data_IF_304389652607
#
_entry.id   IF_304389652607
#
_cell.length_a   1.000
_cell.length_b   1.000
_cell.length_c   1.000
_cell.angle_alpha   90.00
_cell.angle_beta   90.00
_cell.angle_gamma   90.00
#
_symmetry.space_group_name_H-M   'P 1'
#
loop_
_entity.id
_entity.type
_entity.pdbx_description
1 polymer ?
#
# COMPACT_ATOMS: atom_id res chain seq x y z
N UNK A 1 0.59 6.30 -6.55
CA UNK A 1 -0.64 6.33 -6.10
C UNK A 1 -1.35 6.25 -4.89
N UNK A 2 -1.32 5.70 -3.55
CA UNK A 2 -2.07 5.02 -2.77
C UNK A 2 -1.57 6.79 -1.52
N UNK A 3 -0.15 6.34 -1.67
CA UNK A 3 -0.29 8.13 -0.84
C UNK A 3 -0.61 9.20 -1.06
N UNK A 4 -0.91 9.75 -2.69
CA UNK A 4 -1.42 10.71 -2.96
C UNK A 4 -2.98 10.69 -2.88
N UNK A 5 -3.29 9.74 -3.24
CA UNK A 5 -4.91 9.20 -2.79
C UNK A 5 -4.71 9.40 -1.16
N UNK A 6 -4.53 8.78 -0.34
CA UNK A 6 -4.39 9.23 0.99
C UNK A 6 -4.15 10.59 1.13
N UNK A 7 -3.65 11.53 1.03
CA UNK A 7 -3.38 12.62 0.63
C UNK A 7 -4.53 13.35 0.28
N UNK A 8 -4.95 13.50 -1.07
CA UNK A 8 -5.91 13.52 -1.50
C UNK A 8 -7.17 13.46 -0.82
N UNK A 9 -7.95 12.53 -0.05
CA UNK A 9 -8.77 13.06 0.94
C UNK A 9 -8.39 13.10 1.93
N UNK A 10 -7.13 13.65 2.74
CA UNK A 10 -6.86 14.11 3.81
C UNK A 10 -7.81 15.03 4.28
N UNK A 11 -8.19 15.19 5.82
CA UNK A 11 -8.54 16.50 6.44
C UNK A 11 -7.91 16.80 7.58
N UNK A 12 -7.33 18.26 7.66
CA UNK A 12 -6.69 18.61 8.68
C UNK A 12 -7.68 18.97 10.03
N UNK A 13 -8.84 18.47 10.24
CA UNK A 13 -9.27 18.12 11.47
C UNK A 13 -9.05 16.34 12.15
N UNK A 14 -8.92 15.37 10.95
CA UNK A 14 -9.26 13.88 11.49
C UNK A 14 -7.54 14.07 11.63
N UNK A 15 -7.14 14.08 12.98
CA UNK A 15 -5.67 13.54 13.42
C UNK A 15 -5.74 12.26 14.57
N UNK A 16 -6.99 11.64 14.29
CA UNK A 16 -7.01 10.52 15.26
C UNK A 16 -6.08 9.34 15.02
N UNK A 17 -5.29 9.44 16.04
CA UNK A 17 -4.32 8.01 15.54
C UNK A 17 -4.85 6.45 16.33
N UNK A 18 -5.89 6.34 16.55
CA UNK A 18 -6.70 5.22 17.53
C UNK A 18 -7.06 4.84 15.73
N UNK A 19 -7.60 5.70 14.83
CA UNK A 19 -8.21 5.06 13.90
C UNK A 19 -7.27 4.75 12.55
N UNK A 20 -5.66 5.32 12.49
CA UNK A 20 -4.95 5.19 12.09
C UNK A 20 -4.35 3.77 12.70
N UNK A 21 -4.13 3.58 13.94
CA UNK A 21 -3.77 2.18 14.25
C UNK A 21 -4.93 0.88 13.84
N UNK A 22 -6.00 1.21 14.21
CA UNK A 22 -7.64 0.17 13.34
C UNK A 22 -7.38 0.05 11.90
N UNK A 23 -6.62 0.91 11.54
CA UNK A 23 -6.94 0.90 10.30
C UNK A 23 -5.56 0.23 9.21
N UNK A 24 -4.85 0.31 9.91
CA UNK A 24 -3.32 0.15 9.30
C UNK A 24 -2.47 -0.92 10.29
N UNK A 25 -2.16 -0.49 11.63
CA UNK A 25 -0.91 -1.75 12.29
C UNK A 25 -2.11 -2.52 13.02
N UNK A 26 -3.31 -2.76 12.45
CA UNK A 26 -4.15 -3.70 13.94
C UNK A 26 -3.92 -4.84 12.19
N UNK A 27 -3.96 -4.20 11.06
CA UNK A 27 -4.83 -5.24 9.68
C UNK A 27 -2.76 -6.49 9.91
N UNK A 28 -2.02 -5.27 9.78
CA UNK A 28 -0.36 -5.52 9.97
C UNK A 28 -0.39 -6.40 10.90
N UNK A 29 -0.93 -6.26 12.22
CA UNK A 29 -0.59 -7.43 13.30
C UNK A 29 -1.21 -8.57 13.01
N UNK A 30 -2.55 -8.51 12.88
CA UNK A 30 -2.82 -9.70 12.16
C UNK A 30 -2.37 -10.84 11.20
N UNK A 31 -1.89 -9.87 10.03
CA UNK A 31 -1.21 -10.21 8.84
C UNK A 31 -0.35 -11.28 9.71
N UNK A 32 1.07 -10.85 10.48
CA UNK A 32 2.05 -10.78 10.64
C UNK A 32 2.00 -12.22 11.60
N UNK A 33 1.03 -12.50 12.39
CA UNK A 33 0.52 -13.56 13.55
C UNK A 33 -0.31 -14.77 12.19
N UNK A 34 -1.16 -14.21 11.17
CA UNK A 34 -1.08 -15.16 10.10
C UNK A 34 0.15 -16.17 9.61
N UNK A 35 1.33 -15.36 8.71
CA UNK A 35 2.70 -15.90 8.47
C UNK A 35 3.23 -16.36 9.35
N UNK A 36 3.00 -15.85 10.64
CA UNK A 36 3.65 -16.86 11.93
C UNK A 36 2.83 -18.51 11.86
N UNK A 37 1.74 -17.81 11.78
CA UNK A 37 0.85 -19.68 11.78
C UNK A 37 1.02 -20.89 10.69
N UNK A 38 0.74 -19.83 9.55
CA UNK A 38 1.06 -20.74 8.30
C UNK A 38 2.34 -21.13 8.01
N UNK A 39 4.06 -20.88 8.88
CA UNK A 39 5.57 -20.82 8.55
C UNK A 39 5.46 -22.55 9.41
N UNK A 40 4.88 -22.27 10.59
CA UNK A 40 4.61 -23.18 11.91
C UNK A 40 3.92 -24.48 11.57
N UNK A 41 2.67 -24.41 10.67
CA UNK A 41 2.41 -25.44 9.89
C UNK A 41 2.89 -25.74 8.79
N UNK A 42 3.45 -25.42 7.88
CA UNK A 42 4.31 -26.20 6.75
C UNK A 42 5.18 -26.68 7.22
N UNK A 43 6.05 -25.98 8.59
CA UNK A 43 6.97 -26.81 9.05
C UNK A 43 6.85 -28.15 9.98
N UNK A 44 5.53 -28.23 10.03
CA UNK A 44 5.19 -29.83 11.05
C UNK A 44 5.40 -29.07 12.20
N UNK A 45 6.44 -28.25 12.67
CA UNK A 45 6.91 -27.82 14.12
C UNK A 45 6.77 -26.30 14.43
N UNK A 46 7.26 -26.31 15.92
CA UNK A 46 7.48 -24.64 16.71
C UNK A 46 8.69 -24.54 16.11
N UNK A 47 9.38 -23.74 15.21
CA UNK A 47 10.81 -23.28 15.20
C UNK A 47 10.70 -21.87 15.92
N UNK A 48 11.25 -21.44 16.90
CA UNK A 48 12.20 -20.28 17.87
C UNK A 48 12.65 -19.48 16.84
N UNK A 49 13.72 -20.11 16.05
CA UNK A 49 14.56 -18.57 15.47
C UNK A 49 13.85 -18.54 14.25
N UNK A 50 12.97 -19.27 13.54
CA UNK A 50 12.03 -19.29 12.68
C UNK A 50 11.01 -17.77 13.05
N UNK A 51 10.64 -17.91 14.02
CA UNK A 51 9.65 -16.99 14.76
C UNK A 51 10.70 -15.56 14.85
N UNK A 52 11.62 -15.59 15.92
CA UNK A 52 12.04 -14.75 15.73
C UNK A 52 12.34 -13.61 14.70
N UNK A 53 12.87 -14.79 13.40
CA UNK A 53 13.42 -13.95 12.32
C UNK A 53 12.14 -13.12 11.37
N UNK A 54 10.98 -13.88 11.52
CA UNK A 54 9.60 -13.39 11.23
C UNK A 54 9.32 -11.87 12.18
N UNK A 55 9.50 -11.76 13.25
CA UNK A 55 9.42 -10.83 14.05
C UNK A 55 10.39 -9.77 14.00
N UNK A 56 11.51 -9.99 13.75
CA UNK A 56 12.66 -9.51 13.35
C UNK A 56 12.03 -8.56 12.01
N UNK A 57 12.21 -9.50 11.08
CA UNK A 57 11.49 -8.80 9.68
C UNK A 57 9.76 -8.10 10.11
N UNK A 58 9.15 -8.22 11.09
CA UNK A 58 7.93 -7.22 10.90
C UNK A 58 8.43 -6.30 11.75
N UNK A 59 9.35 -5.74 12.49
CA UNK A 59 9.65 -4.58 13.08
C UNK A 59 10.26 -4.09 12.59
N UNK A 60 11.31 -4.60 11.49
CA UNK A 60 11.57 -3.65 10.65
C UNK A 60 10.57 -3.06 9.20
N UNK A 61 10.20 -4.00 9.19
CA UNK A 61 9.30 -3.68 8.21
C UNK A 61 9.33 -3.88 6.51
N UNK A 62 10.81 -4.09 6.45
CA UNK A 62 11.22 -3.67 4.71
C UNK A 62 10.62 -4.50 3.57
N UNK A 63 10.13 -3.77 2.63
CA UNK A 63 9.63 -4.39 1.63
C UNK A 63 10.62 -5.62 0.82
N UNK A 64 11.48 -5.33 0.69
CA UNK A 64 12.75 -6.13 0.30
C UNK A 64 13.71 -6.35 1.49
N UNK A 65 14.77 -7.95 1.08
CA UNK A 65 15.70 -8.27 2.29
C UNK A 65 16.86 -6.96 1.99
N UNK A 66 17.51 -6.85 3.54
CA UNK A 66 18.48 -5.89 3.62
C UNK A 66 19.66 -6.30 4.66
N UNK A 67 20.80 -6.76 4.51
CA UNK A 67 21.82 -7.39 5.30
C UNK A 67 20.91 -8.63 6.03
N UNK A 68 21.04 -8.80 7.37
CA UNK A 68 20.27 -9.93 8.10
C UNK A 68 18.83 -9.94 7.98
N UNK A 69 17.98 -9.22 7.49
CA UNK A 69 16.83 -8.96 7.49
C UNK A 69 15.54 -9.24 6.47
N UNK A 70 14.85 -10.15 6.77
CA UNK A 70 14.48 -10.76 5.84
C UNK A 70 13.41 -9.54 5.29
N UNK A 71 12.88 -9.71 3.77
CA UNK A 71 11.21 -9.29 3.53
C UNK A 71 9.83 -9.70 4.05
N UNK A 72 9.50 -8.43 4.58
CA UNK A 72 7.63 -8.43 4.71
C UNK A 72 6.95 -8.70 3.24
N UNK A 73 7.38 -8.34 2.87
CA UNK A 73 6.18 -8.35 1.36
C UNK A 73 5.75 -7.10 1.38
N UNK A 74 4.45 -7.06 0.59
CA UNK A 74 3.47 -5.98 0.38
C UNK A 74 2.91 -5.58 1.88
N UNK A 75 2.75 -5.93 2.90
CA UNK A 75 2.53 -5.34 3.81
C UNK A 75 3.90 -4.36 4.32
N UNK A 76 4.58 -4.19 3.92
CA UNK A 76 5.77 -2.87 4.19
C UNK A 76 4.61 -1.54 4.40
N UNK A 77 3.88 -1.45 3.21
CA UNK A 77 3.14 -0.17 2.65
C UNK A 77 2.52 -0.04 4.09
N UNK A 78 1.86 -0.67 4.60
CA UNK A 78 1.20 -0.43 5.81
C UNK A 78 1.66 0.12 7.26
N UNK A 79 2.87 -0.18 8.20
CA UNK A 79 3.83 1.02 8.67
C UNK A 79 4.07 1.94 8.30
N UNK A 80 4.39 1.74 6.78
CA UNK A 80 4.81 3.11 6.23
C UNK A 80 3.93 4.01 5.71
N UNK A 81 2.57 3.95 5.41
CA UNK A 81 1.18 4.91 5.37
C UNK A 81 1.38 5.33 6.86
N UNK A 82 0.61 4.65 8.15
CA UNK A 82 1.00 4.92 8.93
C UNK A 82 2.15 6.01 10.04
N UNK A 83 3.08 5.86 9.25
CA UNK A 83 4.13 6.99 9.93
C UNK A 83 4.50 8.13 8.97
N UNK A 84 3.62 8.06 7.92
CA UNK A 84 3.25 9.10 6.67
C UNK A 84 2.08 10.20 7.31
N UNK A 85 1.30 9.30 7.56
CA UNK A 85 0.35 10.12 8.31
C UNK A 85 0.95 10.72 9.47
N UNK A 86 1.33 10.49 10.39
CA UNK A 86 1.70 10.88 11.49
C UNK A 86 3.02 11.85 11.25
N UNK A 87 3.66 12.11 10.12
CA UNK A 87 4.61 12.94 9.66
C UNK A 87 4.03 13.87 9.38
N UNK A 88 2.77 14.06 8.28
CA UNK A 88 2.17 14.57 7.59
C UNK A 88 0.91 15.52 8.25
N UNK A 89 0.64 14.59 9.70
CA UNK A 89 -0.21 15.58 10.84
C UNK A 89 1.02 16.34 11.31
N UNK A 90 1.77 15.79 12.21
CA UNK A 90 2.79 16.48 12.45
C UNK A 90 3.42 18.28 12.19
N UNK A 91 3.39 18.21 10.56
CA UNK A 91 3.41 19.54 10.20
C UNK A 91 2.84 20.19 9.66
N UNK A 92 1.44 19.62 9.92
CA UNK A 92 0.02 20.29 10.01
C UNK A 92 -0.20 21.15 11.18
N UNK A 93 0.13 20.64 12.70
CA UNK A 93 0.24 20.79 13.48
C UNK A 93 1.14 22.03 13.81
N UNK A 94 2.48 22.24 12.79
CA UNK A 94 2.96 23.39 13.31
C UNK A 94 2.50 24.70 12.50
N UNK A 95 0.93 24.71 12.49
CA UNK A 95 0.59 25.86 11.98
C UNK A 95 1.29 27.01 10.50
N UNK A 96 2.75 26.13 9.72
CA UNK A 96 3.15 26.52 8.80
C UNK A 96 2.33 27.49 7.81
N UNK A 97 3.21 28.84 7.24
CA UNK A 97 2.23 29.09 6.43
C UNK A 97 3.09 28.07 5.09
N UNK A 98 1.68 28.12 4.16
CA UNK A 98 2.18 26.78 2.85
C UNK A 98 3.39 26.88 2.51
N UNK A 99 4.04 27.29 1.75
CA UNK A 99 5.32 27.80 1.08
C UNK A 99 6.56 27.31 2.39
N UNK A 100 6.37 27.17 3.70
CA UNK A 100 7.12 26.98 4.28
C UNK A 100 7.06 24.92 4.94
N UNK A 101 5.34 25.05 5.05
CA UNK A 101 4.78 23.54 5.04
C UNK A 101 5.62 22.96 3.18
N UNK A 102 5.43 23.35 2.51
CA UNK A 102 6.17 22.65 0.83
C UNK A 102 7.77 22.37 1.45
N UNK A 103 8.16 23.72 1.85
CA UNK A 103 9.62 23.32 2.17
C UNK A 103 10.10 22.35 3.29
N UNK A 104 9.01 22.44 4.14
CA UNK A 104 9.00 21.15 5.36
C UNK A 104 9.01 19.55 4.43
N UNK A 105 7.77 19.45 3.73
CA UNK A 105 7.63 18.15 3.37
C UNK A 105 8.71 18.16 1.65
N UNK A 106 9.28 18.74 1.25
CA UNK A 106 10.40 18.68 0.29
C UNK A 106 11.97 18.08 0.95
N UNK A 107 12.03 18.84 2.59
CA UNK A 107 13.00 18.86 3.05
C UNK A 107 13.06 17.31 3.83
N UNK A 108 11.69 17.15 4.12
CA UNK A 108 11.62 15.27 4.38
C UNK A 108 11.32 14.49 3.37
N UNK A 109 11.06 14.73 2.25
CA UNK A 109 11.15 13.64 1.40
C UNK A 109 12.68 13.68 0.98
N UNK A 110 13.36 14.42 0.28
CA UNK A 110 15.11 14.81 0.30
C UNK A 110 15.72 13.93 1.70
N UNK A 111 15.48 13.70 2.92
CA UNK A 111 16.05 13.34 3.79
C UNK A 111 15.95 12.10 4.16
N UNK A 112 14.37 11.61 3.42
CA UNK A 112 14.19 10.17 3.64
C UNK A 112 14.35 9.13 2.33
N UNK A 113 15.65 10.20 1.23
CA UNK A 113 16.12 9.36 0.51
C UNK A 113 17.59 9.30 0.89
N UNK A 114 17.97 10.65 1.32
CA UNK A 114 19.19 10.13 2.03
C UNK A 114 19.30 9.91 3.11
N UNK A 115 18.56 9.66 4.18
CA UNK A 115 18.65 8.14 5.10
C UNK A 115 18.52 7.23 4.32
N UNK A 116 17.70 6.67 3.32
CA UNK A 116 17.70 4.93 2.91
C UNK A 116 18.93 4.69 2.00
N UNK A 117 19.50 5.76 1.71
CA UNK A 117 20.50 5.91 0.59
C UNK A 117 22.09 4.68 1.93
N UNK A 118 21.70 5.59 3.01
CA UNK A 118 22.73 5.17 3.86
C UNK A 118 22.32 3.79 4.84
N UNK A 119 20.96 3.61 5.44
CA UNK A 119 21.02 2.74 5.74
C UNK A 119 19.43 2.46 6.37
N UNK A 120 18.71 1.47 5.85
CA UNK A 120 17.46 1.43 6.47
C UNK A 120 17.08 1.32 7.98
N UNK A 121 15.82 1.63 7.65
CA UNK A 121 15.18 2.46 9.26
C UNK A 121 14.29 1.40 9.70
N UNK A 122 13.87 1.50 11.41
CA UNK A 122 13.02 -0.14 11.17
C UNK A 122 11.15 1.08 10.89
N UNK A 123 10.66 0.46 10.61
CA UNK A 123 9.20 0.58 10.32
C UNK A 123 9.06 1.74 8.64
N UNK A 124 10.43 1.73 8.05
CA UNK A 124 10.83 2.30 6.84
C UNK A 124 10.30 3.67 6.67
N UNK A 125 11.30 4.32 8.38
CA UNK A 125 10.75 5.36 8.44
C UNK A 125 11.23 6.49 7.42
N UNK A 126 12.23 6.40 6.99
CA UNK A 126 12.63 7.00 5.44
C UNK A 126 11.71 6.55 4.58
N UNK A 127 11.03 6.26 4.16
CA UNK A 127 10.19 5.90 3.05
C UNK A 127 9.35 6.29 3.34
N UNK A 128 8.49 6.44 5.03
CA UNK A 128 7.52 7.11 5.25
C UNK A 128 7.84 8.86 5.28
N UNK A 129 9.14 8.90 5.30
CA UNK A 129 8.87 10.51 4.77
C UNK A 129 8.62 10.73 3.42
N UNK A 130 9.81 10.10 2.48
CA UNK A 130 9.26 10.43 1.03
C UNK A 130 7.64 10.46 0.77
N UNK A 131 7.12 9.00 1.44
CA UNK A 131 5.85 8.81 1.46
C UNK A 131 4.83 10.62 1.92
N UNK A 132 5.47 10.95 2.91
CA UNK A 132 4.64 12.27 3.27
C UNK A 132 4.64 13.29 2.12
N UNK A 133 5.52 13.39 1.44
CA UNK A 133 5.75 14.32 0.31
C UNK A 133 4.47 13.85 -0.51
N UNK A 134 4.37 13.08 -0.98
CA UNK A 134 3.36 12.39 -2.11
C UNK A 134 1.86 12.68 -1.72
N UNK A 135 1.73 12.57 0.17
CA UNK A 135 0.70 12.74 0.59
C UNK A 135 0.23 13.99 0.48
N UNK A 136 1.38 15.43 0.84
CA UNK A 136 1.00 16.83 0.55
C UNK A 136 1.19 16.65 -1.01
N UNK A 137 1.81 16.15 -1.56
CA UNK A 137 1.36 16.53 -3.12
C UNK A 137 -0.03 15.91 -3.53
N UNK A 138 -0.54 15.14 -2.88
CA UNK A 138 -2.50 14.63 -3.42
C UNK A 138 -3.49 15.91 -2.20
N UNK A 139 -2.97 16.32 -1.14
CA UNK A 139 -3.47 17.45 -0.52
C UNK A 139 -3.68 18.45 -1.49
N UNK A 140 -2.59 19.23 -1.98
CA UNK A 140 -2.29 20.51 -3.07
C UNK A 140 -3.24 20.13 -3.89
N UNK A 141 -3.54 18.96 -4.81
CA UNK A 141 -4.14 18.15 -5.76
C UNK A 141 -6.08 18.69 -5.73
N UNK A 142 -6.29 18.03 -4.12
CA UNK A 142 -7.38 19.21 -3.65
C UNK A 142 -7.77 20.19 -3.70
N UNK A 143 -7.02 21.07 -2.59
CA UNK A 143 -6.82 21.79 -2.40
C UNK A 143 -6.88 22.76 -3.21
N UNK A 144 -6.42 23.23 -4.30
CA UNK A 144 -6.14 23.87 -5.20
C UNK A 144 -6.70 23.79 -6.19
N UNK A 145 -7.84 23.42 -5.80
CA UNK A 145 -8.89 22.64 -7.61
C UNK A 145 -8.21 22.09 -8.75
N UNK A 146 -6.96 21.76 -8.57
CA UNK A 146 -6.34 21.46 -10.00
C UNK A 146 -7.40 20.80 -10.86
N UNK A 147 -7.72 21.31 -11.96
CA UNK A 147 -8.89 20.74 -12.91
C UNK A 147 -8.18 19.94 -13.60
N UNK A 148 -8.30 19.03 -13.90
CA UNK A 148 -7.81 17.56 -14.46
C UNK A 148 -8.16 17.73 -16.33
N UNK A 149 -7.43 18.88 -16.36
CA UNK A 149 -8.22 19.33 -18.14
C UNK A 149 -7.07 18.21 -18.75
N UNK A 150 -7.72 17.77 -20.11
CA UNK A 150 -7.39 17.16 -21.42
C UNK A 150 -5.72 17.36 -21.54
N UNK A 151 -5.41 18.66 -21.60
CA UNK A 151 -4.01 19.20 -22.10
C UNK A 151 -3.19 18.60 -20.92
N UNK A 152 -3.22 18.95 -19.50
CA UNK A 152 -2.52 18.58 -18.28
C UNK A 152 -2.56 17.25 -18.40
N UNK A 153 -3.47 16.53 -18.50
CA UNK A 153 -3.36 15.01 -18.51
C UNK A 153 -2.24 14.61 -19.69
N UNK A 154 -1.94 15.04 -21.07
CA UNK A 154 -1.87 14.63 -21.72
C UNK A 154 0.17 14.88 -21.87
N UNK A 155 0.21 16.29 -21.03
CA UNK A 155 1.43 16.77 -20.73
C UNK A 155 2.19 15.47 -19.11
N UNK A 156 1.08 15.12 -18.20
CA UNK A 156 0.99 14.04 -17.35
C UNK A 156 1.35 12.88 -18.52
N UNK A 157 0.82 12.47 -19.40
CA UNK A 157 1.12 11.36 -20.03
C UNK A 157 2.68 11.43 -20.33
N UNK A 158 3.27 12.49 -21.28
CA UNK A 158 4.58 12.35 -21.61
C UNK A 158 5.43 12.19 -20.76
N UNK A 159 4.80 13.37 -19.32
CA UNK A 159 6.08 12.83 -18.42
C UNK A 159 6.75 11.55 -17.19
N UNK A 160 5.30 11.16 -17.45
CA UNK A 160 5.41 9.43 -17.35
C UNK A 160 5.75 8.86 -17.85
N UNK A 161 5.35 8.84 -19.21
CA UNK A 161 5.90 7.37 -20.03
C UNK A 161 7.90 8.14 -20.06
N UNK A 162 8.00 9.29 -20.33
CA UNK A 162 9.87 9.74 -20.03
C UNK A 162 10.03 9.09 -18.70
N UNK A 163 9.52 9.16 -17.42
CA UNK A 163 10.21 8.67 -16.42
C UNK A 163 9.99 6.94 -16.69
N UNK A 164 8.95 6.04 -17.36
CA UNK A 164 9.25 4.60 -17.41
C UNK A 164 10.38 4.60 -18.21
N UNK A 165 10.57 5.11 -19.34
CA UNK A 165 11.83 4.99 -20.38
C UNK A 165 13.04 5.25 -19.60
N UNK A 166 13.48 6.19 -18.11
CA UNK A 166 14.87 6.45 -17.10
C UNK A 166 15.01 5.50 -16.51
N UNK A 167 13.82 5.21 -16.06
CA UNK A 167 14.15 3.86 -14.99
C UNK A 167 12.97 2.90 -14.18
N UNK A 168 13.30 2.33 -13.38
CA UNK A 168 12.48 2.03 -12.67
C UNK A 168 12.85 2.43 -11.20
N UNK A 169 11.52 2.58 -10.38
CA UNK A 169 11.27 3.09 -9.20
C UNK A 169 10.46 2.09 -8.29
N UNK A 170 11.48 1.67 -7.87
CA UNK A 170 10.66 0.58 -6.48
C UNK A 170 11.33 0.76 -5.00
N UNK A 171 10.30 1.45 -4.05
CA UNK A 171 10.22 1.83 -3.30
C UNK A 171 10.57 0.87 -2.12
N UNK A 172 10.44 -0.16 -2.22
CA UNK A 172 10.29 -1.40 -1.08
C UNK A 172 12.39 -1.38 -0.86
N UNK A 173 12.42 -1.69 -2.34
CA UNK A 173 14.49 -2.11 -2.00
C UNK A 173 15.22 -0.37 -2.52
N UNK A 174 14.51 1.00 -2.19
CA UNK A 174 15.23 1.98 -2.15
C UNK A 174 15.49 2.83 -3.31
N UNK A 175 15.29 1.93 -4.74
CA UNK A 175 15.55 2.30 -5.47
C UNK A 175 15.01 3.61 -6.59
N UNK A 176 15.49 4.74 -6.56
CA UNK A 176 14.85 6.12 -6.28
C UNK A 176 15.15 6.37 -7.71
N UNK A 177 17.15 6.02 -8.17
CA UNK A 177 17.14 7.03 -9.54
C UNK A 177 16.82 6.78 -10.95
N UNK A 178 17.04 7.85 -11.48
CA UNK A 178 17.00 9.12 -11.32
C UNK A 178 15.71 9.67 -10.59
N UNK A 179 15.70 10.05 -9.52
CA UNK A 179 14.91 10.52 -8.70
C UNK A 179 13.45 11.42 -8.63
N UNK A 180 13.97 12.59 -9.35
CA UNK A 180 13.65 13.57 -10.16
C UNK A 180 12.44 13.20 -11.16
N UNK A 181 12.55 12.72 -11.83
CA UNK A 181 11.93 12.09 -13.31
C UNK A 181 11.08 11.27 -12.74
N UNK A 182 11.35 9.87 -11.71
CA UNK A 182 10.49 9.02 -11.60
C UNK A 182 9.63 9.24 -10.53
N UNK A 183 9.60 10.34 -9.52
CA UNK A 183 9.05 10.98 -8.35
C UNK A 183 7.97 11.82 -9.64
N UNK A 184 8.96 12.58 -10.42
CA UNK A 184 7.69 13.47 -11.47
C UNK A 184 6.45 12.71 -12.28
N UNK A 185 7.16 11.72 -12.72
CA UNK A 185 6.21 10.38 -13.22
C UNK A 185 5.67 9.58 -12.54
N UNK A 186 5.66 9.43 -10.98
CA UNK A 186 5.10 8.57 -10.35
C UNK A 186 3.46 9.75 -9.64
N UNK A 187 3.92 10.84 -9.80
CA UNK A 187 2.73 11.88 -10.00
C UNK A 187 1.93 12.09 -10.99
N UNK A 188 2.27 12.19 -11.71
CA UNK A 188 1.89 12.50 -13.32
C UNK A 188 0.80 11.56 -13.79
N UNK A 189 1.39 9.72 -13.30
CA UNK A 189 1.00 8.56 -13.43
C UNK A 189 -0.30 8.38 -12.34
N UNK A 190 -0.50 9.28 -11.45
CA UNK A 190 -1.45 9.34 -10.47
C UNK A 190 -2.35 10.02 -10.79
N UNK A 191 -1.96 11.46 -11.55
CA UNK A 191 -3.05 12.30 -12.07
C UNK A 191 -3.82 11.65 -13.39
N UNK A 192 -3.07 10.74 -14.20
CA UNK A 192 -3.80 10.10 -15.29
C UNK A 192 -5.14 9.56 -14.17
N UNK A 193 -4.53 7.84 -14.11
CA UNK A 193 -5.14 7.68 -13.06
C UNK A 193 -6.25 8.16 -12.57
N UNK A 194 -6.43 9.12 -11.58
CA UNK A 194 -7.57 10.07 -11.04
C UNK A 194 -8.20 10.75 -12.19
N UNK A 195 -8.05 11.40 -13.05
CA UNK A 195 -8.52 11.42 -14.27
C UNK A 195 -9.52 10.41 -15.13
N UNK A 196 -9.37 9.12 -15.13
CA UNK A 196 -9.45 8.33 -15.56
C UNK A 196 -11.02 7.74 -14.76
N UNK A 197 -10.17 7.64 -13.17
CA UNK A 197 -11.19 7.13 -12.36
C UNK A 197 -12.78 8.20 -12.14
N UNK A 198 -12.33 9.56 -12.68
CA UNK A 198 -13.72 10.78 -12.58
C UNK A 198 -14.48 10.30 -13.84
N UNK A 199 -13.95 9.85 -15.04
CA UNK A 199 -14.58 9.46 -16.28
C UNK A 199 -15.43 8.47 -16.08
N UNK A 200 -14.43 7.13 -15.78
CA UNK A 200 -15.72 6.25 -15.06
C UNK A 200 -16.38 5.91 -14.33
N UNK A 201 -16.54 7.42 -12.99
CA UNK A 201 -17.51 7.35 -12.56
C UNK A 201 -18.92 7.50 -13.06
N UNK A 202 -19.47 8.24 -13.99
CA UNK A 202 -20.47 7.88 -15.10
C UNK A 202 -20.94 6.63 -14.81
N UNK A 203 -20.22 5.48 -15.16
CA UNK A 203 -20.90 3.96 -15.83
C UNK A 203 -21.43 3.69 -14.48
N UNK A 204 -22.28 3.26 -13.97
CA UNK A 204 -22.98 2.79 -12.35
C UNK A 204 -21.73 1.85 -12.12
N UNK A 205 -22.00 0.78 -12.84
CA UNK A 205 -20.96 -0.70 -13.01
C UNK A 205 -19.46 -0.80 -12.33
N UNK A 206 -19.17 -0.26 -12.85
CA UNK A 206 -17.74 0.50 -12.83
C UNK A 206 -17.31 1.06 -11.23
N UNK A 207 -18.26 1.96 -11.07
CA UNK A 207 -18.33 2.55 -9.98
C UNK A 207 -18.95 1.99 -8.81
N UNK A 208 -19.34 1.07 -9.28
CA UNK A 208 -20.00 0.29 -7.89
C UNK A 208 -18.79 -1.15 -7.49
N UNK A 209 -18.73 -1.50 -8.66
CA UNK A 209 -17.46 -2.96 -8.36
C UNK A 209 -15.90 -2.19 -8.06
N UNK A 210 -15.47 -1.12 -8.41
CA UNK A 210 -14.42 -0.79 -8.01
C UNK A 210 -14.29 0.25 -6.67
N UNK A 211 -15.84 0.80 -6.64
CA UNK A 211 -15.39 0.90 -4.77
C UNK A 211 -15.65 0.39 -4.06
N UNK A 212 -16.51 -1.11 -4.30
CA UNK A 212 -16.37 -2.49 -3.56
C UNK A 212 -15.12 -2.66 -3.41
N UNK A 213 -14.28 -2.84 -3.92
CA UNK A 213 -12.77 -3.28 -4.67
C UNK A 213 -11.68 -2.51 -3.25
N UNK A 214 -12.19 -1.53 -3.73
CA UNK A 214 -11.72 -0.31 -2.87
C UNK A 214 -11.21 0.45 -1.65
N UNK A 215 -13.13 -0.12 -0.97
CA UNK A 215 -13.42 -0.04 0.53
C UNK A 215 -12.56 -1.10 1.29
N UNK A 216 -12.09 -2.58 0.60
CA UNK A 216 -11.53 -3.67 0.80
C UNK A 216 -10.45 -3.95 0.67
N UNK A 217 -9.51 -3.02 0.25
CA UNK A 217 -8.17 -2.77 -0.57
C UNK A 217 -7.54 -2.65 0.24
N UNK A 218 -7.18 -2.74 1.93
CA UNK A 218 -6.02 -2.90 2.90
C UNK A 218 -6.64 -4.62 3.27
N UNK A 219 -7.60 -5.38 3.36
CA UNK A 219 -7.59 -6.55 3.52
C UNK A 219 -7.38 -7.49 2.07
N UNK A 220 -7.95 -6.95 0.94
CA UNK A 220 -7.46 -7.86 -0.35
C UNK A 220 -5.71 -7.66 -0.34
N UNK A 221 -4.87 -6.33 0.13
CA UNK A 221 -3.39 -6.01 0.22
C UNK A 221 -2.85 -7.55 0.92
N UNK A 222 -3.59 -7.76 2.23
CA UNK A 222 -3.28 -8.70 3.54
C UNK A 222 -3.41 -10.24 2.78
N UNK A 223 -4.79 -10.13 2.33
CA UNK A 223 -4.74 -11.53 1.66
C UNK A 223 -3.61 -12.10 0.76
N UNK A 224 -3.35 -10.70 -0.11
CA UNK A 224 -2.61 -11.43 -1.76
C UNK A 224 -1.09 -11.35 -0.66
N UNK A 225 -0.43 -10.50 0.49
CA UNK A 225 0.88 -10.91 1.09
C UNK A 225 0.88 -12.85 1.68
N UNK A 226 -0.44 -13.25 1.76
CA UNK A 226 -0.22 -14.53 2.37
C UNK A 226 -0.80 -15.98 1.07
N UNK A 227 -1.25 -14.83 -0.03
CA UNK A 227 -1.09 -15.83 -1.36
C UNK A 227 0.19 -16.89 -1.63
N UNK A 228 1.05 -15.31 -1.48
CA UNK A 228 2.47 -14.99 -1.97
C UNK A 228 3.27 -16.26 -1.01
N UNK A 229 2.99 -16.96 0.06
CA UNK A 229 3.61 -17.49 0.85
C UNK A 229 3.11 -19.29 0.69
N UNK A 230 1.78 -19.12 0.17
CA UNK A 230 1.63 -20.52 -0.11
C UNK A 230 2.44 -21.27 -0.88
N UNK A 231 2.50 -22.52 -0.66
CA UNK A 231 3.44 -23.49 -1.51
C UNK A 231 3.05 -23.40 -2.71
N UNK A 232 3.81 -23.04 -3.64
CA UNK A 232 3.27 -22.85 -4.82
C UNK A 232 3.37 -23.65 -6.16
N UNK A 233 4.05 -25.22 -5.56
CA UNK A 233 3.74 -26.36 -6.42
C UNK A 233 2.09 -26.46 -6.50
N UNK A 234 1.25 -26.49 -4.95
CA UNK A 234 0.39 -27.24 -4.47
C UNK A 234 -0.90 -26.10 -5.10
N UNK A 235 -0.59 -25.25 -5.15
CA UNK A 235 -1.93 -24.10 -5.42
C UNK A 235 -1.81 -23.23 -6.73
N UNK A 236 0.01 -22.96 -7.29
CA UNK A 236 0.17 -22.45 -8.62
C UNK A 236 0.86 -23.29 -9.34
N UNK A 237 1.27 -24.57 -9.30
CA UNK A 237 1.84 -25.55 -9.90
C UNK A 237 1.47 -25.30 -11.12
N UNK A 238 -0.08 -26.02 -11.50
CA UNK A 238 -0.15 -25.95 -12.90
C UNK A 238 -0.09 -24.57 -13.78
N UNK A 239 0.41 -23.22 -13.18
CA UNK A 239 0.58 -21.96 -14.60
C UNK A 239 2.07 -22.70 -15.04
N UNK A 240 2.79 -23.55 -14.45
CA UNK A 240 3.99 -24.12 -15.12
C UNK A 240 3.62 -24.58 -16.55
N UNK A 241 2.17 -25.16 -16.76
CA UNK A 241 1.87 -25.41 -18.38
C UNK A 241 2.27 -24.89 -19.20
N UNK A 242 1.42 -23.56 -18.86
CA UNK A 242 1.33 -22.13 -19.92
C UNK A 242 2.46 -21.69 -20.35
N UNK A 243 2.89 -22.20 -21.76
CA UNK A 243 4.56 -22.13 -21.99
C UNK A 243 4.42 -20.71 -22.80
N UNK A 244 5.51 -20.15 -22.48
CA UNK A 244 6.05 -18.40 -22.65
C UNK A 244 6.11 -17.27 -21.35
N UNK A 245 6.56 -16.90 -21.26
CA UNK A 245 6.92 -15.91 -20.34
C UNK A 245 6.00 -15.07 -20.31
N UNK A 246 5.43 -14.39 -21.07
CA UNK A 246 4.14 -13.25 -21.02
C UNK A 246 2.88 -14.23 -21.12
N UNK A 247 2.55 -15.65 -21.50
CA UNK A 247 1.21 -16.21 -21.06
C UNK A 247 1.56 -16.76 -19.79
N UNK A 248 2.68 -17.10 -19.55
CA UNK A 248 2.94 -17.28 -17.89
C UNK A 248 2.83 -16.45 -16.98
N UNK A 249 2.87 -15.51 -17.31
CA UNK A 249 2.84 -14.14 -16.39
C UNK A 249 1.62 -13.46 -16.88
N UNK A 250 0.76 -13.41 -17.48
CA UNK A 250 -0.20 -12.98 -17.67
C UNK A 250 -1.74 -13.97 -16.78
N UNK A 251 -1.21 -15.01 -17.31
CA UNK A 251 -2.21 -16.20 -16.85
C UNK A 251 -2.11 -15.80 -14.79
N UNK A 252 -0.64 -16.09 -14.57
CA UNK A 252 -0.55 -16.14 -12.95
C UNK A 252 -0.89 -14.64 -12.51
N UNK A 253 -0.98 -13.48 -12.80
CA UNK A 253 -1.74 -12.42 -12.23
C UNK A 253 -2.96 -12.80 -12.13
N UNK A 254 -3.60 -13.44 -13.67
CA UNK A 254 -5.04 -13.34 -13.68
C UNK A 254 -5.89 -14.69 -12.60
N UNK A 255 -4.90 -15.63 -12.55
CA UNK A 255 -5.54 -16.71 -11.70
C UNK A 255 -5.02 -16.47 -9.92
N UNK A 256 -3.94 -15.65 -9.77
CA UNK A 256 -4.38 -14.85 -8.11
C UNK A 256 -4.68 -13.86 -7.99
N UNK A 257 -4.85 -12.95 -8.81
CA UNK A 257 -6.08 -12.01 -8.17
C UNK A 257 -7.77 -12.61 -8.68
N UNK A 258 -7.94 -13.56 -9.43
CA UNK A 258 -9.03 -13.94 -9.51
C UNK A 258 -9.37 -14.91 -7.66
N UNK A 259 -8.36 -15.17 -7.26
CA UNK A 259 -8.20 -15.77 -5.67
C UNK A 259 -8.50 -15.12 -4.75
N UNK A 260 -7.49 -14.06 -5.07
CA UNK A 260 -7.37 -12.82 -4.22
C UNK A 260 -8.90 -12.22 -3.66
N UNK A 261 -9.57 -12.08 -5.04
CA UNK A 261 -10.80 -11.57 -4.95
C UNK A 261 -11.76 -12.55 -4.21
N UNK A 262 -12.01 -13.78 -4.75
CA UNK A 262 -12.65 -15.11 -4.36
C UNK A 262 -12.69 -14.87 -2.72
N UNK A 263 -11.60 -14.81 -2.00
CA UNK A 263 -10.97 -15.04 -0.97
C UNK A 263 -11.44 -13.85 0.10
N UNK A 264 -11.27 -12.56 -0.19
CA UNK A 264 -11.58 -11.56 0.24
C UNK A 264 -13.39 -12.20 0.17
N UNK A 265 -14.27 -12.31 -0.44
CA UNK A 265 -15.55 -12.37 -0.80
C UNK A 265 -15.63 -13.40 0.36
N UNK A 266 -15.19 -14.61 0.25
CA UNK A 266 -15.46 -15.62 1.88
C UNK A 266 -15.12 -14.86 3.43
N UNK A 267 -13.99 -14.20 3.27
CA UNK A 267 -13.47 -13.01 4.38
C UNK A 267 -15.05 -12.82 5.02
N UNK A 268 -15.36 -11.75 3.88
CA UNK A 268 -17.13 -11.02 4.09
C UNK A 268 -18.48 -11.34 4.52
N UNK A 269 -18.11 -12.98 3.84
CA UNK A 269 -19.60 -13.29 4.04
C UNK A 269 -19.37 -14.24 5.25
N UNK A 270 -18.37 -14.67 6.06
CA UNK A 270 -17.52 -15.41 7.81
C UNK A 270 -18.04 -14.38 8.62
N UNK A 271 -17.56 -13.09 7.99
CA UNK A 271 -17.50 -11.82 8.65
C UNK A 271 -18.43 -11.65 9.32
N UNK A 272 -19.94 -11.41 7.95
CA UNK A 272 -21.11 -10.94 8.16
C UNK A 272 -21.80 -12.45 8.64
N UNK A 273 -22.04 -13.63 8.97
CA UNK A 273 -22.32 -14.63 9.27
C UNK A 273 -22.20 -14.74 11.12
N UNK A 274 -20.66 -14.47 11.33
CA UNK A 274 -20.13 -14.33 12.85
C UNK A 274 -20.53 -12.82 13.73
N UNK A 275 -21.04 -11.79 12.84
CA UNK A 275 -21.59 -10.90 13.24
C UNK A 275 -22.79 -10.76 13.54
N UNK A 276 -23.66 -11.42 12.25
CA UNK A 276 -25.11 -11.74 12.75
C UNK A 276 -25.49 -12.61 13.86
N UNK A 277 -24.77 -13.68 14.23
CA UNK A 277 -25.04 -14.86 15.27
C UNK A 277 -24.61 -14.12 16.87
N UNK A 278 -23.38 -13.41 16.42
CA UNK A 278 -22.99 -12.19 17.59
C UNK A 278 -24.10 -11.58 18.43
N UNK A 279 -24.56 -10.42 17.24
CA UNK A 279 -25.67 -9.99 17.51
C UNK A 279 -26.84 -10.30 18.20
N UNK A 280 -27.45 -11.47 17.40
CA UNK A 280 -28.84 -12.38 17.42
C UNK A 280 -28.38 -12.46 18.87
N UNK A 281 -27.42 -12.95 19.96
CA UNK A 281 -27.27 -13.45 20.86
C UNK A 281 -27.70 -12.28 21.81
N UNK A 282 -27.33 -11.08 21.53
CA UNK A 282 -27.32 -9.87 22.56
C UNK A 282 -28.45 -9.67 22.26
N UNK A 283 -29.53 -9.63 21.71
CA UNK A 283 -31.25 -9.87 21.90
C UNK A 283 -31.88 -10.19 22.38
N UNK A 284 -31.75 -11.48 22.72
CA UNK A 284 -32.54 -12.71 23.51
C UNK A 284 -32.01 -12.32 25.02
N UNK A 285 -30.75 -11.68 25.71
CA UNK A 285 -30.80 -11.16 26.69
C UNK A 285 -31.11 -9.87 27.46
N UNK A 286 -31.69 -8.98 26.40
CA UNK A 286 -32.36 -8.25 27.34
C UNK A 286 -34.07 -8.17 27.09
#
# INVERSE_FOLDING_TARGET
LFFILSGYVYKKKEKSIRKDLKQLIVPYIITVCAVIIFNVWGAGRVDLDMIKNIVKTALYGYGSAYGDIGMIGALWFLPTMFIARRLMNFVFSLELKETHRFLAMLFLMVLGIRIGAVVWVPMNVDIAMVASGFMYIGYLLRNRNISLKKDIVAGCFFLWFAAVKAGEMEWSSRMYDPWMINFAGAVAGSIIILYLCQKMESITILKKSLSFVGMHTILLLCIHDLDWRLPFDVYWGFLQQFQGEKIYFFMSVLCRMGFDLLVMLICLVIYRVVKNAVFSHKKSFS
#
